data_IF_331665818557
#
_entry.id   IF_331665818557
#
_cell.length_a   1.000
_cell.length_b   1.000
_cell.length_c   1.000
_cell.angle_alpha   90.00
_cell.angle_beta   90.00
_cell.angle_gamma   90.00
#
_symmetry.space_group_name_H-M   'P 1'
#
loop_
_entity.id
_entity.type
_entity.pdbx_description
1 polymer ?
#
# COMPACT_ATOMS: atom_id res chain seq x y z
N UNK A 1 -15.90 11.04 -20.38
CA UNK A 1 -16.15 11.90 -20.22
C UNK A 1 -15.94 13.43 -20.08
N UNK A 2 -16.52 14.28 -20.70
CA UNK A 2 -16.20 15.82 -20.98
C UNK A 2 -17.23 16.81 -19.94
N UNK A 3 -16.98 16.65 -18.95
CA UNK A 3 -17.84 17.61 -18.09
C UNK A 3 -16.96 18.37 -17.56
N UNK A 4 -15.73 19.34 -17.77
CA UNK A 4 -14.91 19.99 -17.48
C UNK A 4 -14.12 20.28 -18.40
N UNK A 5 -13.86 21.34 -19.55
CA UNK A 5 -12.68 21.63 -20.76
C UNK A 5 -11.60 22.09 -19.81
N UNK A 6 -11.19 20.45 -19.33
CA UNK A 6 -10.00 20.30 -18.67
C UNK A 6 -9.44 19.40 -19.23
N UNK A 7 -8.00 19.33 -19.82
CA UNK A 7 -7.50 18.09 -20.37
C UNK A 7 -7.27 17.19 -19.29
N UNK A 8 -7.72 15.46 -19.05
CA UNK A 8 -7.50 14.94 -18.24
C UNK A 8 -5.89 14.42 -18.21
N UNK A 9 -5.16 14.52 -17.58
CA UNK A 9 -3.99 14.14 -17.87
C UNK A 9 -3.41 12.76 -16.51
N UNK A 10 -3.99 11.92 -16.48
CA UNK A 10 -3.78 10.54 -15.35
C UNK A 10 -2.67 11.12 -14.69
N UNK A 11 -1.27 11.64 -14.93
CA UNK A 11 0.18 11.78 -14.46
C UNK A 11 -0.52 12.93 -13.32
N UNK A 12 -1.26 13.73 -13.21
CA UNK A 12 -1.33 14.47 -11.99
C UNK A 12 -2.41 14.03 -11.42
N UNK A 13 -2.97 12.30 -11.17
CA UNK A 13 -3.63 11.87 -10.35
C UNK A 13 -3.45 10.74 -9.27
N UNK A 14 -3.33 10.45 -8.15
CA UNK A 14 -3.15 9.40 -7.26
C UNK A 14 -4.26 9.02 -6.81
N UNK A 15 -4.14 7.57 -6.69
CA UNK A 15 -5.08 6.37 -5.92
C UNK A 15 -4.82 6.33 -4.94
N UNK A 16 -5.50 7.28 -3.99
CA UNK A 16 -5.55 6.43 -2.20
C UNK A 16 -6.60 5.01 -2.34
N UNK A 17 -5.78 4.16 -1.64
CA UNK A 17 -6.47 2.83 -0.86
C UNK A 17 -6.05 3.17 0.57
N UNK A 18 -7.22 3.27 1.62
CA UNK A 18 -6.95 3.51 3.08
C UNK A 18 -8.24 2.87 3.48
N UNK A 19 -7.80 2.38 4.66
CA UNK A 19 -8.46 1.45 5.70
C UNK A 19 -9.18 2.09 6.80
N UNK A 20 -10.02 3.31 7.17
CA UNK A 20 -10.27 3.42 7.94
C UNK A 20 -11.23 2.46 8.88
N UNK A 21 -11.22 2.09 9.70
CA UNK A 21 -11.93 1.18 11.06
C UNK A 21 -13.20 0.54 10.73
N UNK A 22 -14.00 0.19 9.84
CA UNK A 22 -15.12 -0.30 9.14
C UNK A 22 -14.81 -0.57 7.40
N UNK A 23 -14.53 0.29 6.63
CA UNK A 23 -14.39 0.47 5.29
C UNK A 23 -13.10 0.98 4.42
N UNK A 24 -13.01 0.03 3.09
CA UNK A 24 -11.86 0.53 2.58
C UNK A 24 -12.67 1.93 1.65
N UNK A 25 -11.70 3.14 1.34
CA UNK A 25 -12.05 4.01 0.77
C UNK A 25 -11.31 4.16 -0.35
N UNK A 26 -11.62 4.06 -1.83
CA UNK A 26 -10.78 4.39 -3.10
C UNK A 26 -11.31 5.54 -3.49
N UNK A 27 -10.49 6.55 -3.16
CA UNK A 27 -10.69 7.94 -3.54
C UNK A 27 -9.38 8.92 -4.51
N UNK A 28 -9.33 8.96 -5.40
CA UNK A 28 -8.42 9.28 -6.41
C UNK A 28 -8.47 11.32 -6.28
N UNK A 29 -7.17 11.53 -5.76
CA UNK A 29 -6.38 12.86 -5.71
C UNK A 29 -5.71 13.03 -6.60
N UNK A 30 -6.17 14.62 -6.86
CA UNK A 30 -5.42 15.31 -7.55
C UNK A 30 -3.93 15.63 -6.72
N UNK A 31 -2.65 15.89 -7.42
CA UNK A 31 -1.35 15.89 -6.67
C UNK A 31 -1.14 17.46 -6.35
N UNK A 32 -1.69 18.28 -7.08
CA UNK A 32 -1.84 19.61 -6.45
C UNK A 32 -2.71 19.63 -5.83
N UNK A 33 -3.61 18.96 -5.34
CA UNK A 33 -4.92 19.39 -4.57
C UNK A 33 -5.49 20.56 -5.03
N UNK A 34 -5.47 20.98 -6.30
CA UNK A 34 -6.44 22.06 -7.32
C UNK A 34 -7.82 21.56 -7.47
N UNK A 35 -8.28 20.22 -7.29
CA UNK A 35 -9.04 19.78 -7.85
C UNK A 35 -10.11 19.33 -6.50
N UNK A 36 -10.89 18.85 -6.45
CA UNK A 36 -11.80 17.74 -5.35
C UNK A 36 -11.66 16.61 -5.46
N UNK A 37 -11.41 15.88 -4.43
CA UNK A 37 -11.40 14.33 -4.07
C UNK A 37 -12.03 13.81 -4.37
N UNK A 38 -12.14 12.48 -5.59
CA UNK A 38 -13.24 11.79 -6.25
C UNK A 38 -13.18 10.82 -5.69
N UNK A 39 -14.37 10.31 -4.48
CA UNK A 39 -14.39 9.02 -3.70
C UNK A 39 -15.48 8.31 -5.28
N UNK A 40 -14.78 6.94 -5.34
CA UNK A 40 -14.42 6.11 -6.21
C UNK A 40 -15.33 4.79 -5.64
N UNK A 41 -15.07 4.48 -4.60
CA UNK A 41 -16.25 2.91 -3.74
C UNK A 41 -16.04 3.13 -2.55
N UNK A 42 -16.98 3.38 -1.55
CA UNK A 42 -17.05 2.64 -0.05
C UNK A 42 -17.69 1.55 -0.04
N UNK A 43 -17.40 0.13 0.85
CA UNK A 43 -17.52 -0.59 1.07
C UNK A 43 -17.50 -0.98 2.35
N UNK A 44 -18.92 -1.61 3.19
CA UNK A 44 -19.19 -1.98 4.03
C UNK A 44 -18.32 -3.36 4.55
N UNK A 45 -17.93 -4.17 3.74
CA UNK A 45 -17.10 -5.55 4.08
C UNK A 45 -15.89 -5.70 3.67
N UNK A 46 -15.47 -6.50 4.47
CA UNK A 46 -13.60 -6.65 4.76
C UNK A 46 -13.03 -7.25 3.20
N UNK A 47 -12.86 -6.06 2.27
CA UNK A 47 -11.81 -6.43 0.87
C UNK A 47 -11.01 -7.55 0.91
N UNK A 48 -11.02 -8.39 0.57
CA UNK A 48 -10.24 -9.24 0.14
C UNK A 48 -9.29 -9.09 -1.56
N UNK A 49 -8.35 -9.89 -1.87
CA UNK A 49 -7.55 -9.52 -3.10
C UNK A 49 -8.22 -9.47 -3.85
N UNK A 50 -9.37 -10.69 -3.91
CA UNK A 50 -10.26 -10.55 -5.11
C UNK A 50 -11.43 -9.05 -5.40
N UNK A 51 -11.90 -8.51 -4.35
CA UNK A 51 -12.67 -7.22 -4.47
C UNK A 51 -11.68 -6.11 -4.67
N UNK A 52 -10.68 -5.73 -4.41
CA UNK A 52 -9.44 -4.69 -4.65
C UNK A 52 -9.23 -5.01 -6.56
N UNK A 53 -8.98 -6.48 -6.55
CA UNK A 53 -8.99 -6.44 -8.16
C UNK A 53 -10.09 -6.08 -9.34
N UNK A 54 -11.46 -6.89 -8.57
CA UNK A 54 -12.43 -5.86 -9.43
C UNK A 54 -12.31 -4.51 -9.10
N UNK A 55 -11.98 -3.83 -7.82
CA UNK A 55 -11.99 -1.98 -7.59
C UNK A 55 -11.23 -1.98 -9.02
N UNK A 56 -9.60 -2.33 -9.00
CA UNK A 56 -8.78 -1.88 -10.11
C UNK A 56 -9.80 -1.56 -11.45
N UNK A 57 -10.24 -3.60 -11.88
CA UNK A 57 -10.71 -3.40 -12.79
C UNK A 57 -11.72 -2.26 -13.70
N UNK A 58 -12.50 -1.82 -12.54
CA UNK A 58 -14.27 -1.31 -12.62
C UNK A 58 -13.78 0.43 -13.34
N UNK A 59 -12.43 0.76 -12.16
CA UNK A 59 -11.46 2.32 -12.54
C UNK A 59 -10.87 1.92 -13.66
N UNK A 60 -10.87 1.13 -14.40
CA UNK A 60 -9.88 0.79 -16.00
C UNK A 60 -8.69 1.46 -15.20
N UNK A 61 -8.01 0.71 -14.23
CA UNK A 61 -6.76 0.97 -13.88
C UNK A 61 -5.63 0.66 -15.09
N UNK A 62 -5.72 -0.15 -15.40
CA UNK A 62 -4.40 -0.46 -16.91
C UNK A 62 -4.46 1.11 -17.55
N UNK A 63 -5.86 1.35 -17.92
CA UNK A 63 -5.26 2.73 -18.72
C UNK A 63 -4.65 3.96 -17.64
N UNK A 64 -4.76 3.87 -16.51
CA UNK A 64 -4.83 4.92 -16.14
C UNK A 64 -3.15 5.18 -15.84
N UNK A 65 -2.80 4.18 -14.45
CA UNK A 65 -1.76 3.89 -14.34
C UNK A 65 -1.23 4.32 -13.70
N UNK A 66 -2.31 5.31 -12.41
CA UNK A 66 -2.05 5.90 -11.22
C UNK A 66 -0.86 5.78 -9.69
N UNK A 67 -0.42 6.67 -9.56
CA UNK A 67 0.13 6.11 -8.42
C UNK A 67 -0.69 5.86 -7.49
N UNK A 68 -0.06 4.68 -6.47
CA UNK A 68 -0.83 3.83 -5.79
C UNK A 68 -0.45 4.67 -4.11
N UNK A 69 -1.29 5.08 -3.51
CA UNK A 69 -0.90 5.31 -2.12
C UNK A 69 -1.73 4.36 -1.04
N UNK A 70 -1.39 4.34 -0.14
CA UNK A 70 -2.45 3.67 0.88
C UNK A 70 -1.88 2.95 2.18
N UNK A 71 -2.54 2.26 2.99
CA UNK A 71 -1.85 2.17 4.06
C UNK A 71 -1.09 0.65 3.92
N UNK A 72 0.33 0.33 4.26
CA UNK A 72 1.00 -0.66 4.17
C UNK A 72 0.37 -2.49 4.07
N UNK A 73 -0.99 -2.37 4.77
CA UNK A 73 -0.99 -4.14 4.36
C UNK A 73 -2.14 -3.87 3.45
N UNK A 74 -2.93 -2.76 2.79
CA UNK A 74 -3.37 -2.70 1.49
C UNK A 74 -2.44 -2.92 0.27
N UNK A 75 -1.36 -2.61 0.25
CA UNK A 75 -0.38 -1.97 -0.76
C UNK A 75 0.27 -3.35 -0.72
N UNK A 76 0.29 -4.01 0.23
CA UNK A 76 1.49 -5.85 0.11
C UNK A 76 0.28 -6.59 -0.29
N UNK A 77 -1.16 -6.53 0.11
CA UNK A 77 -2.17 -7.19 -0.75
C UNK A 77 -2.37 -7.03 -1.70
N UNK A 78 -2.75 -5.58 -2.28
CA UNK A 78 -2.83 -5.28 -3.72
C UNK A 78 -0.95 -6.14 -4.69
N UNK A 79 -0.16 -5.95 -4.05
CA UNK A 79 1.36 -6.30 -4.31
C UNK A 79 1.09 -7.95 -4.37
N UNK A 80 -0.34 -8.91 -3.81
CA UNK A 80 -0.49 -10.57 -3.74
C UNK A 80 0.83 -10.67 -2.46
N UNK A 81 1.20 -10.15 -2.04
CA UNK A 81 2.01 -10.66 -0.37
C UNK A 81 0.46 -11.24 0.41
N UNK A 82 1.28 -12.19 1.35
CA UNK A 82 0.45 -12.86 2.45
C UNK A 82 0.46 -11.61 3.30
N UNK A 83 -0.83 -11.72 4.04
CA UNK A 83 -0.72 -10.47 5.26
C UNK A 83 -0.16 -11.35 6.32
N UNK A 84 -0.41 -10.88 7.52
CA UNK A 84 0.37 -11.20 8.86
C UNK A 84 1.82 -11.10 8.88
N UNK A 85 2.51 -12.02 9.74
CA UNK A 85 3.56 -12.09 10.87
C UNK A 85 4.45 -12.93 9.33
N UNK A 86 4.96 -12.60 8.22
CA UNK A 86 5.64 -13.31 7.49
C UNK A 86 7.03 -13.18 7.53
N UNK A 87 8.02 -14.44 7.22
CA UNK A 87 9.39 -14.05 7.16
C UNK A 87 10.00 -13.21 6.22
N UNK A 88 9.13 -12.68 5.14
CA UNK A 88 9.90 -11.18 4.30
C UNK A 88 8.24 -10.89 3.75
N UNK A 89 8.61 -9.50 5.22
CA UNK A 89 7.17 -8.75 4.94
C UNK A 89 7.81 -7.50 4.25
N UNK A 90 8.53 -7.17 3.12
CA UNK A 90 8.97 -6.52 2.73
C UNK A 90 9.14 -6.91 1.21
N UNK A 91 8.07 -5.87 0.48
CA UNK A 91 8.18 -5.84 -1.22
C UNK A 91 9.48 -5.46 -2.20
N UNK A 92 9.84 -4.66 -1.21
CA UNK A 92 11.49 -4.07 -1.82
C UNK A 92 12.87 -4.77 -1.75
N UNK A 93 12.68 -5.74 -0.40
CA UNK A 93 13.64 -6.43 -0.32
C UNK A 93 13.44 -7.44 1.05
N UNK A 94 14.28 -8.70 0.77
CA UNK A 94 14.33 -9.98 1.84
C UNK A 94 14.48 -9.81 3.22
N UNK A 95 14.56 -8.52 3.93
CA UNK A 95 14.21 -8.15 4.89
C UNK A 95 13.37 -9.35 5.62
N UNK A 96 14.69 -10.02 6.70
CA UNK A 96 14.24 -10.98 7.61
C UNK A 96 13.68 -11.00 8.60
N UNK A 97 12.35 -10.88 8.76
CA UNK A 97 11.67 -10.32 10.34
C UNK A 97 12.14 -11.19 11.41
N UNK A 98 12.40 -12.79 11.29
CA UNK A 98 13.07 -13.49 12.08
C UNK A 98 14.39 -13.58 12.31
N UNK A 99 14.76 -13.01 11.93
CA UNK A 99 16.43 -12.63 12.30
C UNK A 99 16.72 -11.45 13.02
N UNK A 100 16.06 -11.69 14.39
CA UNK A 100 16.20 -10.48 15.56
C UNK A 100 17.48 -10.37 15.61
N UNK A 101 18.31 -10.76 15.78
CA UNK A 101 20.07 -10.68 16.02
C UNK A 101 20.19 -9.96 14.87
N UNK A 102 20.27 -10.19 13.87
CA UNK A 102 20.96 -9.20 12.40
C UNK A 102 19.86 -7.79 12.26
N UNK A 103 18.62 -7.90 12.51
CA UNK A 103 18.25 -6.25 12.69
C UNK A 103 18.57 -5.09 12.98
N UNK A 104 19.86 -5.02 14.26
CA UNK A 104 20.67 -3.70 14.04
C UNK A 104 21.67 -3.78 13.93
N UNK A 105 21.99 -4.66 12.97
CA UNK A 105 23.28 -4.73 12.51
C UNK A 105 23.31 -4.47 11.42
N UNK A 106 22.48 -5.49 10.24
CA UNK A 106 22.38 -5.67 9.24
C UNK A 106 21.49 -4.14 8.15
N UNK A 107 22.26 -3.28 7.84
CA UNK A 107 21.53 -2.12 7.06
C UNK A 107 20.88 -2.62 5.59
N UNK A 108 22.09 -3.77 5.03
CA UNK A 108 21.85 -4.18 3.69
C UNK A 108 21.33 -5.65 3.33
N UNK A 109 19.75 -5.50 3.20
CA UNK A 109 19.55 -6.59 2.55
C UNK A 109 19.27 -7.10 1.10
N UNK A 110 19.30 -8.11 0.87
CA UNK A 110 19.21 -8.48 -0.39
C UNK A 110 17.61 -7.69 -0.98
N UNK A 111 18.09 -7.20 -2.36
CA UNK A 111 16.80 -6.63 -3.23
C UNK A 111 15.70 -7.52 -3.68
N UNK A 112 14.57 -7.52 -3.61
CA UNK A 112 13.75 -8.24 -4.12
C UNK A 112 13.70 -8.02 -5.77
N UNK A 113 14.18 -8.91 -6.58
CA UNK A 113 14.05 -8.84 -7.98
C UNK A 113 12.57 -9.13 -8.68
N UNK A 114 11.84 -9.84 -7.94
CA UNK A 114 10.30 -10.17 -8.55
C UNK A 114 9.41 -10.67 -7.39
N UNK A 115 8.55 -10.11 -7.76
CA UNK A 115 6.83 -10.61 -7.14
C UNK A 115 6.91 -12.10 -7.31
N UNK A 116 6.83 -13.14 -7.43
CA UNK A 116 7.02 -14.20 -8.10
C UNK A 116 6.02 -14.98 -7.19
N UNK A 117 4.71 -15.34 -7.70
CA UNK A 117 3.91 -15.92 -6.71
C UNK A 117 3.92 -17.27 -6.39
N UNK A 118 4.01 -18.08 -5.17
CA UNK A 118 5.03 -19.58 -4.56
C UNK A 118 6.31 -18.87 -3.92
N UNK A 119 6.71 -17.70 -3.90
CA UNK A 119 8.17 -17.33 -3.54
C UNK A 119 8.06 -16.20 -2.24
N UNK A 120 8.90 -16.40 -1.49
CA UNK A 120 9.35 -15.38 -0.63
C UNK A 120 7.89 -14.28 0.13
N UNK A 121 6.88 -15.38 0.56
CA UNK A 121 5.16 -14.66 0.92
C UNK A 121 4.33 -14.22 -0.56
N UNK A 122 4.90 -14.15 -1.57
CA UNK A 122 4.01 -13.75 -2.28
C UNK A 122 3.12 -14.90 -2.33
N UNK A 123 1.80 -14.93 -2.66
CA UNK A 123 0.73 -15.54 -3.08
C UNK A 123 0.27 -15.90 -3.89
N UNK A 124 -0.26 -14.35 -4.31
CA UNK A 124 -1.26 -13.85 -5.91
C UNK A 124 -0.37 -13.33 -6.59
N UNK A 125 -0.72 -13.01 -7.74
CA UNK A 125 0.16 -12.10 -9.10
C UNK A 125 -0.08 -10.42 -8.47
N UNK A 126 0.65 -9.37 -8.77
CA UNK A 126 0.57 -7.91 -8.20
C UNK A 126 -0.53 -7.44 -9.59
N UNK A 127 -1.70 -6.61 -8.96
CA UNK A 127 -2.39 -6.00 -9.32
C UNK A 127 -1.90 -5.06 -9.96
N UNK A 128 -1.39 -4.37 -9.74
CA UNK A 128 -0.78 -2.71 -10.18
C UNK A 128 1.00 -2.69 -10.32
N UNK A 129 1.86 -2.15 -10.59
CA UNK A 129 3.53 -2.34 -10.74
C UNK A 129 3.81 -1.86 -9.29
N UNK A 130 4.74 -2.45 -9.14
CA UNK A 130 5.20 -2.22 -7.77
C UNK A 130 6.04 -0.43 -7.81
N UNK A 131 6.31 -0.19 -9.09
CA UNK A 131 7.01 1.23 -9.31
C UNK A 131 5.94 1.96 -9.48
N UNK A 132 4.81 2.19 -8.99
CA UNK A 132 3.85 2.98 -8.67
C UNK A 132 3.15 3.13 -7.45
N UNK A 133 3.80 2.63 -6.89
CA UNK A 133 3.88 2.29 -4.90
C UNK A 133 3.98 4.04 -4.55
N UNK A 134 3.18 4.65 -3.60
CA UNK A 134 3.79 5.85 -2.77
C UNK A 134 3.78 5.83 -1.75
N UNK A 135 4.62 5.11 -0.58
CA UNK A 135 4.60 4.99 0.45
C UNK A 135 4.69 6.44 1.05
N UNK A 136 3.82 6.43 2.20
CA UNK A 136 3.24 8.07 2.77
C UNK A 136 4.19 7.87 3.95
N UNK A 137 5.04 9.18 3.92
CA UNK A 137 5.98 9.27 5.21
C UNK A 137 5.14 9.62 6.72
N UNK A 138 3.63 9.45 6.75
CA UNK A 138 3.10 9.59 7.80
C UNK A 138 2.74 9.07 8.26
N UNK A 139 2.18 7.58 7.77
CA UNK A 139 2.02 6.34 7.80
C UNK A 139 3.59 5.45 8.18
N UNK A 140 4.42 5.66 7.72
CA UNK A 140 5.97 5.38 8.29
C UNK A 140 6.23 5.72 9.75
N UNK A 141 6.28 7.25 9.93
CA UNK A 141 6.00 7.62 11.01
C UNK A 141 5.43 7.21 12.74
N UNK A 142 3.63 7.67 11.87
CA UNK A 142 2.95 6.82 13.18
C UNK A 142 2.99 5.20 13.85
N UNK A 143 3.90 4.58 12.48
CA UNK A 143 4.68 2.98 12.59
C UNK A 143 5.53 3.02 13.92
N UNK A 144 6.67 3.88 13.14
CA UNK A 144 7.64 4.06 14.60
C UNK A 144 6.62 4.48 15.61
N UNK A 145 6.60 5.70 16.07
CA UNK A 145 6.03 6.08 17.35
C UNK A 145 5.20 5.38 17.97
N UNK A 146 4.10 4.36 17.77
CA UNK A 146 3.29 3.45 17.95
C UNK A 146 4.31 2.20 18.56
N UNK A 147 5.26 1.85 18.08
CA UNK A 147 6.46 0.54 18.80
C UNK A 147 7.08 1.55 19.72
N UNK A 148 7.67 2.77 19.12
CA UNK A 148 8.43 3.64 20.78
C UNK A 148 7.55 3.58 21.64
N UNK A 149 6.37 4.37 21.57
CA UNK A 149 5.05 4.07 22.62
C UNK A 149 5.37 3.09 23.65
N UNK A 150 5.17 1.25 23.01
CA UNK A 150 5.35 0.69 23.12
C UNK A 150 6.31 0.08 23.72
N UNK A 151 7.30 0.34 23.36
CA UNK A 151 8.55 -0.13 24.52
C UNK A 151 9.08 0.55 25.51
N UNK A 152 7.82 1.96 26.13
CA UNK A 152 8.62 2.67 27.17
C UNK A 152 7.86 1.84 28.28
N UNK A 153 8.43 2.01 29.33
CA UNK A 153 8.12 1.79 30.58
C UNK A 153 6.63 1.42 30.90
N UNK A 154 6.04 0.80 31.59
CA UNK A 154 4.71 1.20 31.98
C UNK A 154 4.68 1.49 33.12
N UNK A 155 5.45 2.17 34.23
CA UNK A 155 5.74 2.04 35.07
C UNK A 155 6.22 3.65 34.77
N UNK A 156 6.00 4.49 35.09
CA UNK A 156 6.68 6.09 34.65
C UNK A 156 7.84 6.46 35.42
N UNK A 157 9.10 5.40 35.56
CA UNK A 157 10.67 5.66 35.09
C UNK A 157 11.39 6.13 34.29
#
# INVERSE_FOLDING_TARGET
MKCFDIEYDPSEWRLLIDSFKTSPKTVLLHNGNSFASLPFRHSVHLENYNDLSMILEKINYQENRWIVCGDFKRLIMLLGQQAGCTKYPCFLCLWDSRARDLHWTKTDWSLRDALTPGENNVINTTLFLPAKVLLFPLQMKVGLMKQFIKSLPKNGE
#
